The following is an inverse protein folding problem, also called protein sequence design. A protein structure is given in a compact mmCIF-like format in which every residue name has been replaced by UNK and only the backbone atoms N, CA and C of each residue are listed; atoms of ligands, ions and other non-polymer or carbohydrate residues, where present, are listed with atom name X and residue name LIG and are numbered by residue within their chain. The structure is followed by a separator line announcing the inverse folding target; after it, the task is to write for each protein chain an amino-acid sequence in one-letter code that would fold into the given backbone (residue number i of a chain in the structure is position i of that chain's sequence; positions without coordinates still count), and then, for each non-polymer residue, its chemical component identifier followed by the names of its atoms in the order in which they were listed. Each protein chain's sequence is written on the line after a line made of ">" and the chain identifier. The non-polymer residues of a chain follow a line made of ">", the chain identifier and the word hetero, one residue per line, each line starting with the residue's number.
data_IF_920487008861
#
_entry.id   IF_920487008861
#
_cell.length_a   1.000
_cell.length_b   1.000
_cell.length_c   1.000
_cell.angle_alpha   90.00
_cell.angle_beta   90.00
_cell.angle_gamma   90.00
#
_symmetry.space_group_name_H-M   'P 1'
#
loop_
_entity.id
_entity.type
_entity.pdbx_description
1 polymer ?
#
# COMPACT_ATOMS: atom_id res chain seq x y z
N UNK A 1 61.30 -46.05 0.77
CA UNK A 1 61.10 -45.23 1.77
C UNK A 1 59.98 -44.78 1.42
N UNK A 2 58.46 -44.38 2.50
CA UNK A 2 57.40 -43.92 2.26
C UNK A 2 56.41 -43.99 1.20
N UNK A 3 55.90 -44.98 1.79
CA UNK A 3 54.54 -45.29 1.40
C UNK A 3 53.17 -43.78 0.72
N UNK A 4 52.45 -43.75 -0.08
CA UNK A 4 51.69 -42.72 -0.19
C UNK A 4 50.52 -43.42 0.19
N UNK A 5 49.62 -42.97 1.34
CA UNK A 5 48.46 -43.19 2.15
C UNK A 5 47.47 -42.30 2.26
N UNK A 6 46.19 -42.09 1.14
CA UNK A 6 45.09 -41.66 1.90
C UNK A 6 44.92 -40.62 2.16
N UNK A 7 43.87 -39.91 1.04
CA UNK A 7 43.07 -39.93 1.40
C UNK A 7 42.77 -38.37 2.46
N UNK A 8 41.61 -37.35 1.99
CA UNK A 8 40.33 -36.70 2.49
C UNK A 8 39.94 -35.61 1.81
N UNK A 9 39.34 -35.66 1.05
CA UNK A 9 38.09 -35.39 0.46
C UNK A 9 37.34 -34.97 0.67
N UNK A 10 36.71 -33.85 1.95
CA UNK A 10 35.57 -33.79 2.51
C UNK A 10 35.09 -32.16 1.95
N UNK A 11 34.43 -31.49 1.12
CA UNK A 11 34.38 -31.00 0.40
C UNK A 11 33.17 -30.58 2.17
N UNK A 12 32.81 -29.64 2.86
CA UNK A 12 32.55 -29.27 3.54
C UNK A 12 31.69 -27.72 3.07
N UNK A 13 30.63 -27.56 2.12
CA UNK A 13 29.80 -26.35 2.03
C UNK A 13 28.48 -26.36 3.03
N UNK A 14 28.51 -26.10 3.82
CA UNK A 14 27.14 -25.54 4.58
C UNK A 14 26.82 -24.30 4.38
N UNK A 15 25.52 -24.30 3.32
CA UNK A 15 24.64 -23.08 2.88
C UNK A 15 23.34 -23.47 3.72
N UNK A 16 23.22 -22.56 4.97
CA UNK A 16 21.58 -22.71 5.18
C UNK A 16 21.45 -21.18 5.74
N UNK A 17 21.33 -20.51 4.83
CA UNK A 17 20.38 -18.79 5.12
C UNK A 17 19.48 -19.02 6.05
N UNK A 18 19.50 -18.71 7.37
CA UNK A 18 18.46 -18.56 8.38
C UNK A 18 18.27 -16.77 8.71
N UNK A 19 18.29 -15.91 7.68
CA UNK A 19 17.95 -14.72 7.57
C UNK A 19 16.31 -14.91 8.15
N UNK A 20 16.35 -15.01 9.70
CA UNK A 20 14.76 -14.37 9.76
C UNK A 20 14.62 -13.30 9.85
N UNK A 21 13.91 -13.02 8.61
CA UNK A 21 13.42 -11.64 8.43
C UNK A 21 12.25 -11.79 9.60
N UNK A 22 12.12 -10.86 10.65
CA UNK A 22 11.42 -10.84 11.21
C UNK A 22 10.30 -9.83 10.22
N UNK A 23 9.28 -10.11 10.35
CA UNK A 23 8.21 -9.46 9.56
C UNK A 23 8.03 -8.29 10.10
N UNK A 24 8.26 -7.67 9.40
CA UNK A 24 7.97 -5.81 9.55
C UNK A 24 6.82 -5.88 10.04
N UNK A 25 6.65 -5.73 11.51
CA UNK A 25 5.42 -5.27 11.63
C UNK A 25 5.16 -4.07 11.39
N UNK A 26 3.73 -3.98 11.03
CA UNK A 26 3.17 -2.53 9.77
C UNK A 26 3.35 -1.36 10.72
N UNK A 27 4.31 -1.05 10.20
CA UNK A 27 4.78 0.53 10.50
C UNK A 27 3.56 1.33 10.24
N UNK A 28 2.79 2.17 11.25
CA UNK A 28 1.96 2.97 10.51
C UNK A 28 1.80 3.69 9.37
N UNK A 29 1.55 3.47 8.58
CA UNK A 29 1.97 3.90 7.21
C UNK A 29 1.54 5.29 7.35
N UNK A 30 2.30 6.46 7.89
CA UNK A 30 2.80 7.83 8.10
C UNK A 30 2.06 8.26 6.91
N UNK A 31 1.23 8.57 6.87
CA UNK A 31 0.89 8.93 5.20
C UNK A 31 0.75 10.71 5.72
N UNK A 32 2.06 11.22 5.43
CA UNK A 32 2.38 11.92 5.50
C UNK A 32 1.92 13.19 4.59
N UNK A 33 0.80 13.41 4.83
CA UNK A 33 -0.35 14.62 4.07
C UNK A 33 -0.83 15.50 5.07
N UNK A 34 -0.78 16.63 5.75
CA UNK A 34 -1.66 17.62 5.97
C UNK A 34 -2.58 17.20 5.10
N UNK A 35 -3.30 16.72 6.37
CA UNK A 35 -4.65 16.37 5.97
C UNK A 35 -5.37 17.69 5.42
N UNK A 36 -6.13 18.13 4.71
CA UNK A 36 -7.07 19.30 4.38
C UNK A 36 -8.02 19.41 5.23
N UNK A 37 -8.80 20.58 5.43
CA UNK A 37 -9.56 20.50 6.63
C UNK A 37 -11.25 19.54 5.94
N UNK A 38 -11.27 19.18 7.72
CA UNK A 38 -12.33 18.26 7.42
C UNK A 38 -14.03 18.79 6.62
N UNK A 39 -14.49 18.17 5.45
CA UNK A 39 -15.48 18.62 4.89
C UNK A 39 -15.00 19.69 3.36
N UNK A 40 -13.34 19.43 3.47
CA UNK A 40 -12.95 19.81 2.33
C UNK A 40 -13.84 19.10 0.84
N UNK A 41 -13.49 19.35 -0.33
CA UNK A 41 -13.92 18.62 -1.23
C UNK A 41 -12.39 18.02 -2.04
N UNK A 42 -12.95 16.89 -2.68
CA UNK A 42 -11.24 16.02 -3.00
C UNK A 42 -11.48 16.04 -4.56
N UNK A 43 -10.97 16.01 -5.20
CA UNK A 43 -11.32 15.78 -7.04
C UNK A 43 -9.46 15.76 -7.37
N UNK A 44 -9.46 14.46 -7.55
CA UNK A 44 -7.77 14.27 -8.00
C UNK A 44 -7.41 13.09 -8.92
N UNK A 45 -7.02 12.90 -10.24
CA UNK A 45 -6.40 11.91 -10.66
C UNK A 45 -5.47 10.94 -10.38
N UNK A 46 -5.09 10.27 -9.88
CA UNK A 46 -3.88 9.51 -8.99
C UNK A 46 -4.02 7.75 -9.62
N UNK A 47 -2.88 6.91 -8.87
CA UNK A 47 -3.22 5.66 -8.81
C UNK A 47 -3.15 5.51 -6.99
N UNK A 48 -3.42 3.98 -7.36
CA UNK A 48 -4.38 3.67 -5.96
C UNK A 48 -3.43 2.11 -5.88
N UNK A 49 -3.19 2.10 -4.16
CA UNK A 49 -2.82 0.67 -3.43
C UNK A 49 -3.34 0.23 -2.52
N UNK A 50 -3.69 -0.93 -2.05
CA UNK A 50 -4.35 -1.49 -1.03
C UNK A 50 -3.49 -1.26 0.38
N UNK A 51 -4.40 -0.53 1.44
CA UNK A 51 -3.91 0.01 2.81
C UNK A 51 -3.26 -0.89 3.52
N UNK A 52 -1.79 -0.86 3.96
CA UNK A 52 -1.06 -2.08 4.59
C UNK A 52 -1.33 -1.88 6.02
N UNK A 53 -2.50 -1.10 7.01
CA UNK A 53 -2.22 -0.96 8.27
C UNK A 53 -3.86 -1.03 8.80
N UNK A 54 -4.22 -0.85 10.19
CA UNK A 54 -5.17 -0.33 10.74
C UNK A 54 -6.19 0.45 9.86
N UNK A 55 -7.13 0.19 10.02
CA UNK A 55 -8.15 1.00 9.17
C UNK A 55 -9.04 2.12 10.22
N UNK A 56 -8.64 3.49 9.55
CA UNK A 56 -9.59 4.47 9.81
C UNK A 56 -10.99 4.62 10.11
N UNK A 57 -11.34 3.84 9.13
CA UNK A 57 -12.70 3.81 9.44
C UNK A 57 -13.39 2.59 8.74
N UNK A 58 -14.51 2.38 9.28
CA UNK A 58 -15.31 1.12 9.05
C UNK A 58 -15.18 0.86 7.67
N UNK A 59 -15.37 1.64 6.50
CA UNK A 59 -15.40 1.12 5.31
C UNK A 59 -13.45 0.69 4.58
N UNK A 60 -13.77 0.36 3.73
CA UNK A 60 -12.48 -0.68 3.00
C UNK A 60 -11.53 0.95 2.34
N UNK A 61 -10.64 0.84 2.92
CA UNK A 61 -9.22 1.37 2.90
C UNK A 61 -8.28 1.37 1.70
N UNK A 62 -7.68 2.41 1.33
CA UNK A 62 -7.21 2.20 -0.45
C UNK A 62 -6.33 3.17 0.34
N UNK A 63 -5.00 3.31 -0.54
CA UNK A 63 -3.65 4.52 -0.21
C UNK A 63 -3.75 4.95 -2.12
N UNK A 64 -3.93 6.29 -2.07
CA UNK A 64 -4.26 6.95 -3.12
C UNK A 64 -2.90 7.72 -3.31
N UNK A 65 -2.25 7.75 -4.51
CA UNK A 65 -1.07 8.41 -4.65
C UNK A 65 -1.18 9.12 -5.84
N UNK A 66 -1.37 10.72 -5.16
CA UNK A 66 -1.04 11.35 -6.49
C UNK A 66 0.34 12.15 -6.94
N UNK A 67 0.53 12.63 -8.16
CA UNK A 67 1.65 12.29 -8.41
C UNK A 67 3.28 13.22 -8.26
N UNK A 68 3.35 13.79 -7.32
CA UNK A 68 4.19 14.22 -6.15
C UNK A 68 4.29 13.52 -5.04
N UNK A 69 4.13 11.84 -4.94
CA UNK A 69 4.80 11.73 -4.37
C UNK A 69 3.96 11.46 -2.59
N UNK A 70 2.93 11.66 -3.01
CA UNK A 70 1.34 12.34 -1.85
C UNK A 70 0.62 11.21 -1.98
N UNK A 71 0.74 10.52 -1.00
CA UNK A 71 0.15 9.28 0.32
C UNK A 71 -1.06 9.82 0.32
N UNK A 72 -2.37 9.27 0.33
CA UNK A 72 -3.81 10.05 1.39
C UNK A 72 -3.82 8.74 1.26
N UNK A 73 -4.62 8.63 2.65
CA UNK A 73 -6.01 7.35 3.10
C UNK A 73 -6.69 7.96 2.23
N UNK A 74 -7.82 6.78 1.52
CA UNK A 74 -8.80 6.54 1.05
C UNK A 74 -9.59 5.89 1.87
N UNK A 75 -11.08 5.95 1.89
CA UNK A 75 -11.98 5.14 2.63
C UNK A 75 -12.93 5.24 1.45
N UNK A 76 -13.41 4.14 1.30
CA UNK A 76 -14.29 3.89 -0.06
C UNK A 76 -15.51 2.72 0.41
N UNK A 77 -16.35 2.93 0.05
CA UNK A 77 -18.13 2.31 -0.07
C UNK A 77 -18.13 0.99 -1.15
N UNK A 78 -18.69 -0.18 -0.55
CA UNK A 78 -18.11 -1.60 -1.44
C UNK A 78 -18.67 -1.02 -3.28
N UNK A 79 -19.44 -0.04 -3.44
CA UNK A 79 -19.48 0.42 -5.22
C UNK A 79 -18.12 0.98 -5.83
N UNK A 80 -17.46 1.53 -4.92
CA UNK A 80 -16.16 2.47 -5.55
C UNK A 80 -15.11 1.25 -5.19
N UNK A 81 -15.23 0.67 -4.03
CA UNK A 81 -14.10 -0.05 -3.60
C UNK A 81 -13.81 -0.77 -4.62
N UNK A 82 -14.92 -1.77 -5.50
CA UNK A 82 -14.90 -2.73 -6.69
C UNK A 82 -13.81 -2.22 -7.44
N UNK A 83 -14.60 -0.78 -8.29
CA UNK A 83 -13.66 -0.12 -9.06
C UNK A 83 -12.28 -0.13 -8.74
N UNK A 84 -12.00 0.61 -7.60
CA UNK A 84 -10.63 1.05 -6.95
C UNK A 84 -9.59 -0.41 -7.03
N UNK A 85 -10.45 -1.30 -6.65
CA UNK A 85 -9.80 -3.14 -6.50
C UNK A 85 -9.17 -3.42 -7.61
N UNK A 86 -9.97 -3.14 -8.99
CA UNK A 86 -10.20 -3.61 -10.29
C UNK A 86 -8.66 -2.48 -11.03
N UNK A 87 -8.60 -1.20 -10.65
CA UNK A 87 -7.53 -0.21 -10.69
C UNK A 87 -6.64 -0.72 -10.16
N UNK A 88 -6.40 -1.45 -9.08
CA UNK A 88 -5.17 -1.63 -8.00
C UNK A 88 -4.53 -2.69 -9.04
N UNK A 89 -5.10 -3.61 -9.05
CA UNK A 89 -5.20 -5.02 -9.90
C UNK A 89 -4.41 -4.44 -11.13
N UNK A 90 -5.12 -3.62 -12.06
CA UNK A 90 -4.65 -3.22 -13.19
C UNK A 90 -3.57 -2.50 -13.94
N UNK A 91 -3.14 -2.05 -12.36
CA UNK A 91 -2.38 -0.92 -12.21
C UNK A 91 -2.59 0.50 -13.21
N UNK A 92 -3.95 0.35 -13.32
CA UNK A 92 -4.52 1.96 -14.12
C UNK A 92 -4.66 3.06 -12.72
N UNK A 93 -4.77 4.61 -13.82
CA UNK A 93 -5.20 5.58 -12.25
C UNK A 93 -6.67 5.53 -12.39
N UNK A 94 -7.01 6.04 -11.70
CA UNK A 94 -8.70 6.34 -11.36
C UNK A 94 -8.66 7.92 -10.90
N UNK A 95 -9.63 8.55 -11.03
CA UNK A 95 -10.02 9.73 -10.66
C UNK A 95 -11.12 9.40 -9.76
N UNK A 96 -10.75 10.46 -8.51
CA UNK A 96 -11.67 9.94 -7.29
C UNK A 96 -12.07 11.37 -7.07
N UNK A 97 -13.67 11.22 -6.65
CA UNK A 97 -14.11 12.83 -6.09
C UNK A 97 -14.59 12.33 -4.70
N UNK A 98 -14.66 13.09 -3.56
CA UNK A 98 -14.58 12.72 -2.67
C UNK A 98 -14.87 13.87 -1.00
N UNK A 99 -14.46 13.54 -0.02
CA UNK A 99 -14.76 14.81 1.11
C UNK A 99 -13.74 14.02 1.54
N UNK A 100 -12.93 15.01 2.71
CA UNK A 100 -12.19 14.59 3.89
C UNK A 100 -12.66 14.68 5.09
N UNK A 101 -12.85 13.52 5.86
CA UNK A 101 -13.46 13.02 6.86
C UNK A 101 -12.01 13.02 8.16
N UNK A 102 -12.62 12.73 8.86
CA UNK A 102 -11.65 12.33 10.44
C UNK A 102 -12.13 10.99 10.51
N UNK A 103 -11.31 10.30 11.17
CA UNK A 103 -11.74 9.15 11.92
C UNK A 103 -11.74 8.58 13.52
N UNK A 104 -12.13 7.90 13.96
CA UNK A 104 -12.60 7.97 15.18
C UNK A 104 -11.38 8.03 15.86
N UNK A 105 -10.05 7.23 15.59
CA UNK A 105 -8.71 7.77 16.34
C UNK A 105 -8.27 8.71 16.06
N UNK A 106 -7.86 9.94 17.09
CA UNK A 106 -6.74 11.07 16.60
C UNK A 106 -5.68 11.15 15.80
N UNK A 107 -5.53 11.61 14.70
CA UNK A 107 -4.54 12.16 14.05
C UNK A 107 -5.39 11.36 12.90
N UNK A 108 -6.29 10.22 12.51
CA UNK A 108 -6.80 9.81 11.68
C UNK A 108 -7.82 10.56 10.74
N UNK A 109 -6.98 10.75 9.70
CA UNK A 109 -7.76 11.53 8.37
C UNK A 109 -8.00 11.12 7.65
N UNK A 110 -8.60 11.17 6.72
CA UNK A 110 -8.80 10.29 5.54
C UNK A 110 -9.77 10.93 4.52
N UNK A 111 -9.59 10.49 2.98
CA UNK A 111 -10.92 11.34 1.92
C UNK A 111 -12.13 9.94 2.11
N UNK A 112 -13.71 10.49 1.70
CA UNK A 112 -14.20 9.20 1.64
C UNK A 112 -14.93 9.57 0.36
N UNK A 113 -14.59 8.60 -0.61
CA UNK A 113 -14.78 8.59 -1.86
C UNK A 113 -16.17 8.51 -1.94
N UNK A 114 -16.43 9.42 -3.00
CA UNK A 114 -18.21 9.70 -3.37
C UNK A 114 -18.34 8.76 -4.69
N UNK A 115 -17.60 9.37 -5.29
CA UNK A 115 -17.41 8.90 -6.96
C UNK A 115 -15.94 8.39 -7.09
N UNK A 116 -16.02 7.21 -8.16
CA UNK A 116 -14.50 6.66 -8.72
C UNK A 116 -15.05 6.62 -10.06
N UNK A 117 -13.54 7.10 -10.79
CA UNK A 117 -13.73 6.98 -12.46
C UNK A 117 -12.25 6.15 -12.61
N UNK A 118 -11.96 5.28 -13.33
CA UNK A 118 -11.22 4.48 -13.73
C UNK A 118 -10.91 5.33 -15.15
N UNK A 119 -9.61 5.67 -15.17
CA UNK A 119 -8.96 6.51 -16.42
C UNK A 119 -8.91 5.14 -17.21
N UNK A 120 -9.33 5.43 -18.90
CA UNK A 120 -8.95 4.38 -20.03
C UNK A 120 -6.96 4.67 -20.26
N UNK A 121 -6.52 3.77 -20.25
CA UNK A 121 -5.13 3.55 -20.64
C UNK A 121 -5.25 4.33 -22.04
N UNK A 122 -5.07 5.09 -22.21
CA UNK A 122 -4.18 6.01 -23.51
C UNK A 122 -3.06 4.88 -23.97
N UNK A 123 -2.98 3.79 -24.94
CA UNK A 123 -1.87 3.60 -25.39
C UNK A 123 -1.53 4.12 -26.60
#
# INVERSE_FOLDING_TARGET
>A
MKSFWASAWLLAIASVLTSCGEPEKPRPATTNVSAASVGASFDQIGKVSLYPGESCASQIMFVFHSGRSTSISLAAPIRQSKILTDAVHDRRSVRVLGRWRRGKAPGCYYVEATQVEAQEARW
#
